data_IF_427481550911
#
_entry.id   IF_427481550911
#
_cell.length_a   1.000
_cell.length_b   1.000
_cell.length_c   1.000
_cell.angle_alpha   90.00
_cell.angle_beta   90.00
_cell.angle_gamma   90.00
#
_symmetry.space_group_name_H-M   'P 1'
#
loop_
_entity.id
_entity.type
_entity.pdbx_description
1 polymer ?
#
# COMPACT_ATOMS: atom_id res chain seq x y z
N UNK A 1 -43.18 14.71 -4.12
CA UNK A 1 -42.85 16.14 -3.02
C UNK A 1 -41.92 16.94 -3.44
N UNK A 2 -41.95 18.28 -3.51
CA UNK A 2 -41.09 19.73 -3.57
C UNK A 2 -39.18 19.37 -3.18
N UNK A 3 -38.69 19.67 -4.06
CA UNK A 3 -38.57 20.85 -5.20
C UNK A 3 -37.33 21.32 -5.67
N UNK A 4 -36.94 21.63 -6.51
CA UNK A 4 -36.30 23.24 -7.10
C UNK A 4 -35.08 22.95 -7.39
N UNK A 5 -33.94 23.46 -8.19
CA UNK A 5 -33.30 24.65 -8.34
C UNK A 5 -33.71 25.34 -9.50
N UNK A 6 -33.31 26.60 -9.25
CA UNK A 6 -33.83 27.90 -10.19
C UNK A 6 -32.38 27.93 -11.12
N UNK A 7 -32.63 28.29 -12.06
CA UNK A 7 -31.91 28.94 -13.31
C UNK A 7 -32.14 30.89 -13.60
N UNK A 8 -31.38 31.41 -12.87
CA UNK A 8 -31.37 32.94 -13.71
C UNK A 8 -30.47 33.12 -14.14
N UNK A 9 -30.09 33.68 -15.09
CA UNK A 9 -29.37 34.29 -15.90
C UNK A 9 -28.78 35.78 -15.23
N UNK A 10 -27.53 36.11 -15.23
CA UNK A 10 -27.71 37.58 -15.74
C UNK A 10 -26.17 37.94 -16.01
N UNK A 11 -25.77 38.82 -17.05
CA UNK A 11 -24.96 39.90 -17.96
C UNK A 11 -23.29 39.92 -17.60
N UNK A 12 -22.63 39.66 -18.72
CA UNK A 12 -21.11 40.44 -18.75
C UNK A 12 -21.05 41.93 -18.56
N UNK A 13 -20.33 42.80 -17.22
CA UNK A 13 -20.26 43.78 -17.28
C UNK A 13 -18.94 44.29 -16.88
N UNK A 14 -17.92 44.26 -17.84
CA UNK A 14 -16.63 44.43 -17.89
C UNK A 14 -16.14 45.71 -17.55
N UNK A 15 -15.69 46.26 -16.11
CA UNK A 15 -14.79 47.36 -15.92
C UNK A 15 -13.56 47.72 -14.28
N UNK A 16 -13.20 47.86 -14.34
CA UNK A 16 -11.65 47.77 -13.81
C UNK A 16 -11.64 47.31 -11.98
N UNK A 17 -11.08 46.51 -11.94
CA UNK A 17 -10.99 46.08 -10.16
C UNK A 17 -9.43 46.76 -10.00
N UNK A 18 -9.73 48.33 -9.47
CA UNK A 18 -8.69 48.77 -8.37
C UNK A 18 -8.22 47.84 -7.35
N UNK A 19 -6.47 47.96 -7.83
CA UNK A 19 -5.80 47.02 -7.28
C UNK A 19 -5.55 47.39 -5.84
N UNK A 20 -6.29 46.65 -4.73
CA UNK A 20 -5.96 46.74 -3.52
C UNK A 20 -4.89 45.75 -2.90
N UNK A 21 -3.77 46.23 -2.79
CA UNK A 21 -2.05 45.68 -2.27
C UNK A 21 -3.14 44.85 -1.03
N UNK A 22 -3.25 43.60 -1.06
CA UNK A 22 -3.66 42.97 0.22
C UNK A 22 -1.88 42.12 0.04
N UNK A 23 -1.50 42.13 1.25
CA UNK A 23 -0.67 41.79 1.66
C UNK A 23 -0.70 39.94 1.11
N UNK A 24 0.31 39.72 0.40
CA UNK A 24 0.51 38.31 -0.26
C UNK A 24 1.10 37.46 1.28
N UNK A 25 0.90 36.67 2.12
CA UNK A 25 1.35 35.63 2.90
C UNK A 25 1.77 34.85 1.96
N UNK A 26 3.13 34.79 1.29
CA UNK A 26 3.74 33.48 -0.14
C UNK A 26 2.89 32.11 0.21
N UNK A 27 2.23 32.08 -0.40
CA UNK A 27 1.89 30.80 -0.61
C UNK A 27 3.31 30.16 -1.25
N UNK A 28 3.51 29.21 0.11
CA UNK A 28 4.88 28.38 -0.37
C UNK A 28 4.47 27.23 -1.45
N UNK A 29 5.61 27.39 -2.27
CA UNK A 29 5.48 26.63 -3.44
C UNK A 29 5.36 25.34 -2.60
N UNK A 30 4.85 23.87 -2.97
CA UNK A 30 4.57 22.61 -2.79
C UNK A 30 5.27 22.14 -3.67
N UNK A 31 6.47 21.03 -2.97
CA UNK A 31 7.14 20.38 -3.96
C UNK A 31 7.54 19.05 -3.18
N UNK A 32 7.02 18.08 -4.16
CA UNK A 32 7.01 16.22 -3.49
C UNK A 32 8.27 15.85 -3.68
N UNK A 33 8.58 14.97 -2.29
CA UNK A 33 10.05 14.89 -2.59
C UNK A 33 9.69 13.44 -1.94
N UNK A 34 10.34 12.30 -3.37
CA UNK A 34 9.62 11.20 -3.19
C UNK A 34 11.68 11.03 -2.36
N UNK A 35 11.97 10.44 -0.98
CA UNK A 35 12.73 10.64 -0.51
C UNK A 35 12.64 8.67 0.33
N UNK A 36 13.70 8.02 -0.16
CA UNK A 36 13.81 6.65 0.36
C UNK A 36 14.69 6.62 1.77
N UNK A 37 14.95 5.75 2.82
CA UNK A 37 15.46 5.57 3.72
C UNK A 37 16.88 5.39 3.36
N UNK A 38 18.20 6.48 3.44
CA UNK A 38 19.33 5.97 3.60
C UNK A 38 20.20 5.25 5.21
N UNK A 39 19.67 6.02 6.14
CA UNK A 39 20.21 5.51 7.53
C UNK A 39 18.97 5.17 8.30
N UNK A 40 19.24 3.70 8.93
CA UNK A 40 18.74 3.39 10.12
C UNK A 40 19.58 2.93 10.95
N UNK A 41 19.29 3.52 12.49
CA UNK A 41 19.46 3.00 13.61
C UNK A 41 18.15 1.99 14.59
N UNK A 42 18.72 1.15 14.25
CA UNK A 42 17.26 -0.04 15.52
C UNK A 42 17.69 -0.16 16.86
N UNK A 43 16.66 -0.37 17.40
CA UNK A 43 17.04 -0.15 18.78
C UNK A 43 15.67 -0.89 19.54
N UNK A 44 15.81 -1.58 20.60
CA UNK A 44 15.05 -2.37 21.52
C UNK A 44 13.45 -1.91 21.00
N UNK A 45 12.80 -2.90 20.15
CA UNK A 45 11.07 -2.48 19.87
C UNK A 45 10.92 -0.76 19.10
N UNK A 46 12.53 -0.19 18.83
CA UNK A 46 11.60 1.21 17.67
C UNK A 46 12.55 0.87 16.48
N UNK A 47 12.73 1.83 15.68
CA UNK A 47 14.24 2.26 14.67
C UNK A 47 13.91 3.95 14.62
N UNK A 48 15.16 4.34 14.29
CA UNK A 48 15.27 6.03 14.18
C UNK A 48 15.35 5.60 12.25
N UNK A 49 14.80 6.12 11.52
CA UNK A 49 14.93 6.53 10.39
C UNK A 49 15.37 7.79 10.05
N UNK A 50 16.34 7.66 8.98
CA UNK A 50 16.40 8.79 7.93
C UNK A 50 16.34 8.87 7.16
N UNK A 51 15.62 9.83 6.52
CA UNK A 51 15.62 10.07 4.66
C UNK A 51 16.18 11.34 4.27
N UNK A 52 17.34 10.75 3.17
CA UNK A 52 17.84 12.06 2.83
C UNK A 52 17.26 12.42 1.25
N UNK A 53 17.32 13.94 0.96
CA UNK A 53 16.61 14.20 -0.16
C UNK A 53 17.46 15.58 -0.58
N UNK A 54 17.85 15.77 -2.10
CA UNK A 54 18.22 16.72 -2.91
C UNK A 54 17.76 17.41 -3.46
N UNK A 55 17.27 18.64 -3.45
CA UNK A 55 16.08 19.40 -4.52
C UNK A 55 16.59 20.51 -4.77
N UNK A 56 16.93 21.53 -5.70
CA UNK A 56 17.03 22.42 -6.33
C UNK A 56 15.77 23.34 -6.11
N UNK A 57 15.86 24.76 -5.17
CA UNK A 57 14.90 25.24 -5.19
C UNK A 57 15.22 26.79 -5.29
N UNK A 58 14.32 27.83 -5.82
CA UNK A 58 14.30 29.09 -5.83
C UNK A 58 14.32 29.77 -5.16
N UNK A 59 15.00 31.35 -4.50
CA UNK A 59 14.85 31.80 -3.15
C UNK A 59 12.94 31.94 -3.04
N UNK A 60 12.85 31.95 -1.73
CA UNK A 60 11.59 32.00 -0.98
C UNK A 60 11.33 31.18 -0.28
N UNK A 61 9.80 30.75 0.46
CA UNK A 61 9.55 29.84 1.03
C UNK A 61 8.56 28.66 0.53
N UNK A 62 9.42 27.20 0.52
CA UNK A 62 8.80 25.89 0.18
C UNK A 62 8.13 25.52 1.04
N UNK A 63 7.06 24.44 0.71
CA UNK A 63 6.79 23.34 1.78
C UNK A 63 7.25 22.16 1.07
N UNK A 64 8.28 21.17 1.55
CA UNK A 64 8.73 19.87 0.82
C UNK A 64 7.74 18.64 1.44
N UNK A 65 7.02 17.83 0.66
CA UNK A 65 6.11 17.05 1.14
C UNK A 65 6.70 15.73 0.94
N UNK A 66 7.43 14.73 1.97
CA UNK A 66 7.68 13.33 1.98
C UNK A 66 6.53 12.57 2.06
N UNK A 67 6.67 11.82 1.21
CA UNK A 67 5.21 11.34 0.99
C UNK A 67 5.48 9.26 1.10
N UNK A 68 4.45 8.45 1.66
CA UNK A 68 4.72 7.10 2.10
C UNK A 68 5.48 7.18 3.06
N UNK A 69 5.25 7.53 4.20
CA UNK A 69 5.34 7.45 5.96
C UNK A 69 4.33 6.30 6.63
N UNK A 70 5.33 5.25 6.74
CA UNK A 70 4.44 4.01 7.25
C UNK A 70 3.41 4.52 8.52
N UNK A 71 2.75 4.44 8.64
CA UNK A 71 1.44 3.73 10.02
C UNK A 71 2.47 4.17 11.14
N UNK A 72 3.71 3.47 11.37
CA UNK A 72 4.26 2.99 12.27
C UNK A 72 5.66 4.67 13.17
N UNK A 73 5.21 5.59 12.43
CA UNK A 73 5.73 6.66 12.83
C UNK A 73 5.25 7.36 13.86
N UNK A 74 6.21 7.85 14.36
CA UNK A 74 5.53 8.64 15.73
C UNK A 74 5.65 9.80 15.71
N UNK A 75 4.50 10.90 15.37
CA UNK A 75 4.96 12.08 14.71
C UNK A 75 5.66 13.16 15.51
N UNK A 76 5.56 13.13 16.61
CA UNK A 76 6.46 14.08 18.10
C UNK A 76 8.13 13.77 17.73
N UNK A 77 8.06 12.34 17.03
CA UNK A 77 9.62 12.70 16.74
C UNK A 77 10.80 13.10 15.58
N UNK A 78 9.33 13.53 14.54
CA UNK A 78 9.38 14.19 13.33
C UNK A 78 10.54 15.27 13.38
N UNK A 79 11.82 15.24 12.78
CA UNK A 79 12.66 16.26 12.91
C UNK A 79 12.98 16.53 11.42
N UNK A 80 13.44 17.65 10.68
CA UNK A 80 14.19 17.90 9.80
C UNK A 80 15.30 18.82 10.04
N UNK A 81 16.61 18.11 9.26
CA UNK A 81 17.50 19.29 9.46
C UNK A 81 17.90 19.43 7.18
N UNK A 82 18.67 20.85 7.17
CA UNK A 82 18.54 21.20 5.54
C UNK A 82 20.02 21.52 5.87
N UNK A 83 21.18 21.20 4.83
CA UNK A 83 22.22 21.66 4.53
C UNK A 83 22.27 22.21 3.05
N UNK A 84 23.37 23.75 3.39
CA UNK A 84 23.03 24.55 2.19
C UNK A 84 22.86 25.96 2.89
N UNK A 85 22.00 26.95 1.37
CA UNK A 85 21.70 28.51 2.08
C UNK A 85 20.12 28.29 2.26
N UNK A 86 19.78 27.35 3.38
CA UNK A 86 18.51 27.58 3.47
C UNK A 86 18.32 26.94 5.25
N UNK A 87 17.12 27.63 5.89
CA UNK A 87 16.78 27.44 7.31
C UNK A 87 15.31 26.92 7.46
N UNK A 88 15.13 25.70 8.35
CA UNK A 88 13.92 24.88 8.35
C UNK A 88 12.87 25.81 9.40
N UNK A 89 12.20 25.97 9.23
CA UNK A 89 10.98 26.51 9.61
C UNK A 89 10.13 25.84 10.58
N UNK A 90 9.76 24.49 10.31
CA UNK A 90 8.38 23.70 10.77
C UNK A 90 8.73 22.47 9.99
N UNK A 91 7.99 21.63 11.20
CA UNK A 91 8.02 20.46 10.25
C UNK A 91 6.38 19.65 10.70
N UNK A 92 5.64 19.78 9.83
CA UNK A 92 4.49 19.37 10.48
C UNK A 92 3.55 18.00 9.93
N UNK A 93 3.30 17.06 10.62
CA UNK A 93 2.69 15.82 10.04
C UNK A 93 1.04 16.37 9.27
N UNK A 94 0.97 15.83 8.41
CA UNK A 94 -0.29 15.61 7.62
C UNK A 94 -0.74 14.05 7.37
N UNK A 95 -1.89 13.59 8.20
CA UNK A 95 -2.26 12.40 7.64
C UNK A 95 -2.72 12.20 5.78
N UNK A 96 -2.30 11.74 5.31
CA UNK A 96 -3.23 12.18 3.94
C UNK A 96 -3.85 10.21 3.67
N UNK A 97 -4.81 10.07 3.70
CA UNK A 97 -5.50 9.09 2.57
C UNK A 97 -4.95 9.10 1.12
N UNK A 98 -3.45 8.66 1.02
CA UNK A 98 -3.06 8.52 -0.61
C UNK A 98 -3.42 7.36 -0.94
N UNK A 99 -4.90 7.29 -1.66
CA UNK A 99 -5.39 5.90 -2.68
C UNK A 99 -4.16 5.21 -2.93
N UNK A 100 -3.79 3.62 -1.99
CA UNK A 100 -3.06 2.75 -2.04
C UNK A 100 -2.52 2.05 -3.57
N UNK A 101 -3.23 2.97 -4.84
CA UNK A 101 -3.58 2.14 -5.93
C UNK A 101 -1.71 2.61 -6.64
N UNK A 102 -1.12 3.30 -5.90
CA UNK A 102 0.19 3.53 -6.85
C UNK A 102 1.14 2.82 -6.20
N UNK A 103 1.59 1.27 -5.45
CA UNK A 103 2.34 0.62 -5.30
C UNK A 103 2.38 -0.59 -6.80
N UNK A 104 3.70 -0.75 -6.54
CA UNK A 104 4.36 -1.48 -7.98
C UNK A 104 3.32 -2.97 -7.38
N UNK A 105 3.31 -3.60 -6.34
CA UNK A 105 3.20 -4.93 -5.57
C UNK A 105 1.13 -4.93 -6.21
N UNK A 106 0.69 -4.05 -5.59
CA UNK A 106 -0.31 -3.72 -6.37
C UNK A 106 -1.12 -3.85 -7.50
N UNK A 107 -0.13 -3.40 -8.48
CA UNK A 107 -0.52 -3.11 -9.97
C UNK A 107 0.06 -4.51 -10.96
N UNK A 108 0.76 -5.13 -9.62
CA UNK A 108 1.31 -6.57 -10.19
C UNK A 108 0.54 -7.69 -9.65
N UNK A 109 -0.66 -7.66 -8.62
CA UNK A 109 -1.75 -8.23 -8.19
C UNK A 109 -2.53 -8.32 -9.15
N UNK A 110 -2.73 -6.84 -9.70
CA UNK A 110 -3.98 -6.27 -10.39
C UNK A 110 -3.55 -7.48 -11.98
N UNK A 111 -2.57 -7.26 -12.54
CA UNK A 111 -2.26 -8.00 -13.59
C UNK A 111 -2.64 -9.61 -13.49
N UNK A 112 -2.36 -10.39 -12.77
CA UNK A 112 -2.46 -11.49 -11.67
C UNK A 112 -4.15 -11.98 -11.99
N UNK A 113 -4.58 -11.49 -11.29
CA UNK A 113 -6.43 -11.08 -11.05
C UNK A 113 -6.95 -11.24 -12.41
N UNK A 114 -6.64 -10.08 -12.85
CA UNK A 114 -7.09 -10.39 -14.08
C UNK A 114 -6.77 -11.66 -15.45
N UNK A 115 -5.71 -12.04 -15.25
CA UNK A 115 -4.89 -13.00 -16.02
C UNK A 115 -5.73 -14.35 -15.31
N UNK A 116 -5.92 -14.34 -14.39
CA UNK A 116 -7.20 -15.99 -13.54
C UNK A 116 -8.26 -15.49 -13.98
N UNK A 117 -8.59 -14.64 -14.09
CA UNK A 117 -10.30 -14.05 -14.43
C UNK A 117 -10.73 -14.34 -15.42
N UNK A 118 -9.51 -14.58 -17.21
CA UNK A 118 -9.73 -14.59 -18.09
C UNK A 118 -9.83 -16.70 -18.24
N UNK A 119 -8.55 -17.02 -17.59
CA UNK A 119 -8.17 -18.15 -17.13
C UNK A 119 -9.80 -18.88 -16.61
N UNK A 120 -10.21 -18.49 -16.04
CA UNK A 120 -11.66 -18.95 -15.11
C UNK A 120 -13.15 -18.75 -16.61
N UNK A 121 -12.85 -17.93 -16.84
CA UNK A 121 -13.85 -17.74 -18.30
C UNK A 121 -13.44 -18.90 -19.64
N UNK A 122 -12.28 -19.27 -19.91
CA UNK A 122 -12.01 -19.89 -20.55
C UNK A 122 -12.42 -21.38 -20.12
N UNK A 123 -12.50 -21.74 -19.03
CA UNK A 123 -12.71 -23.07 -18.15
C UNK A 123 -14.49 -23.29 -18.30
N UNK A 124 -15.03 -21.87 -18.03
CA UNK A 124 -16.79 -21.63 -17.90
C UNK A 124 -17.16 -21.83 -19.30
N UNK A 125 -16.43 -21.38 -20.83
CA UNK A 125 -16.56 -21.66 -22.02
C UNK A 125 -16.41 -22.91 -22.75
N UNK A 126 -15.04 -23.66 -21.74
CA UNK A 126 -15.16 -25.37 -22.37
C UNK A 126 -16.50 -26.18 -21.26
N UNK A 127 -16.98 -25.77 -20.14
CA UNK A 127 -17.80 -26.36 -19.51
C UNK A 127 -19.31 -26.38 -20.59
N UNK A 128 -19.45 -25.35 -20.85
CA UNK A 128 -20.68 -24.93 -21.89
C UNK A 128 -20.30 -25.89 -23.48
N UNK A 129 -19.53 -25.76 -23.71
CA UNK A 129 -18.92 -26.89 -24.93
C UNK A 129 -19.35 -28.23 -24.57
N UNK A 130 -18.74 -29.01 -23.57
CA UNK A 130 -19.10 -30.19 -22.57
C UNK A 130 -20.79 -30.39 -22.85
N UNK A 131 -21.28 -29.70 -21.97
CA UNK A 131 -22.58 -28.96 -22.24
C UNK A 131 -23.48 -29.41 -23.31
N UNK A 132 -23.11 -28.72 -24.13
CA UNK A 132 -23.55 -28.51 -26.10
C UNK A 132 -23.02 -30.49 -26.18
N UNK A 133 -22.13 -30.92 -26.08
CA UNK A 133 -21.98 -32.01 -26.52
C UNK A 133 -22.95 -32.97 -25.88
N UNK A 134 -22.61 -33.05 -24.26
CA UNK A 134 -23.73 -34.04 -23.84
C UNK A 134 -25.33 -34.21 -24.21
N UNK A 135 -26.05 -32.67 -24.86
CA UNK A 135 -26.86 -32.62 -24.89
C UNK A 135 -26.99 -33.72 -26.27
N UNK A 136 -25.79 -33.24 -27.31
CA UNK A 136 -26.11 -34.10 -28.40
C UNK A 136 -25.94 -35.55 -28.28
N UNK A 137 -25.11 -35.88 -27.64
CA UNK A 137 -25.29 -37.60 -27.12
C UNK A 137 -26.10 -38.22 -26.43
N UNK A 138 -27.20 -36.92 -25.79
CA UNK A 138 -28.30 -37.36 -25.07
C UNK A 138 -29.73 -37.96 -25.86
N UNK A 139 -29.90 -36.80 -27.05
CA UNK A 139 -30.30 -36.42 -28.41
C UNK A 139 -30.30 -38.07 -29.21
N UNK A 140 -28.90 -38.63 -29.13
CA UNK A 140 -28.71 -39.47 -30.05
C UNK A 140 -29.30 -41.00 -28.97
N UNK A 141 -29.02 -40.75 -27.82
CA UNK A 141 -29.26 -42.23 -26.80
C UNK A 141 -31.10 -42.13 -27.43
N UNK A 142 -31.59 -41.40 -27.13
CA UNK A 142 -33.15 -41.24 -27.26
C UNK A 142 -33.68 -42.03 -28.22
N UNK A 143 -32.79 -40.94 -29.90
CA UNK A 143 -33.06 -41.46 -30.56
C UNK A 143 -32.64 -43.11 -31.34
N UNK A 144 -31.64 -43.68 -30.81
CA UNK A 144 -31.70 -45.08 -30.50
C UNK A 144 -32.84 -45.67 -29.96
N UNK A 145 -32.91 -45.10 -28.48
CA UNK A 145 -34.71 -45.81 -28.22
C UNK A 145 -35.47 -45.52 -29.21
N UNK A 146 -36.11 -44.67 -29.77
CA UNK A 146 -36.98 -44.21 -30.33
C UNK A 146 -37.45 -45.02 -31.47
N UNK A 147 -35.91 -45.49 -32.24
CA UNK A 147 -35.76 -46.28 -33.47
C UNK A 147 -36.34 -47.81 -33.10
N UNK A 148 -35.67 -48.04 -31.94
CA UNK A 148 -35.84 -49.73 -31.33
C UNK A 148 -37.23 -50.02 -30.74
N UNK A 149 -38.13 -48.71 -30.86
CA UNK A 149 -39.31 -49.12 -30.85
C UNK A 149 -40.26 -48.71 -31.53
N UNK A 150 -39.90 -48.26 -33.06
CA UNK A 150 -41.07 -47.92 -33.79
C UNK A 150 -41.02 -48.38 -34.98
N UNK A 151 -40.33 -49.23 -34.76
CA UNK A 151 -40.79 -50.71 -35.82
C UNK A 151 -41.75 -51.69 -35.40
N UNK A 152 -43.27 -51.23 -35.19
CA UNK A 152 -44.97 -52.11 -34.85
C UNK A 152 -44.24 -53.59 -35.37
N UNK A 153 -43.64 -54.35 -34.83
CA UNK A 153 -43.74 -55.52 -34.77
C UNK A 153 -43.67 -56.79 -36.05
N UNK A 154 -43.15 -55.69 -37.48
CA UNK A 154 -42.79 -56.65 -38.35
C UNK A 154 -41.30 -56.67 -39.17
N UNK A 155 -40.31 -56.16 -38.42
CA UNK A 155 -39.10 -56.08 -39.25
C UNK A 155 -38.19 -56.87 -37.95
N UNK A 156 -37.39 -58.13 -37.81
CA UNK A 156 -36.67 -58.42 -36.70
C UNK A 156 -35.63 -56.95 -36.26
N UNK A 157 -35.97 -56.41 -34.91
CA UNK A 157 -35.05 -55.77 -34.31
C UNK A 157 -33.48 -55.93 -34.43
N UNK A 158 -32.84 -55.62 -35.04
CA UNK A 158 -31.32 -56.20 -34.96
C UNK A 158 -30.44 -55.59 -33.77
N UNK A 159 -30.57 -56.24 -32.84
CA UNK A 159 -30.23 -56.24 -31.67
C UNK A 159 -28.42 -55.69 -31.27
N UNK A 160 -27.89 -56.14 -32.68
CA UNK A 160 -26.61 -55.79 -32.43
C UNK A 160 -26.20 -54.62 -32.47
N UNK A 161 -26.98 -54.28 -33.78
CA UNK A 161 -26.87 -52.72 -34.16
C UNK A 161 -27.28 -51.92 -33.02
N UNK A 162 -28.20 -52.21 -32.50
CA UNK A 162 -28.54 -51.51 -31.09
C UNK A 162 -27.97 -51.50 -29.99
N UNK A 163 -26.84 -52.83 -29.88
CA UNK A 163 -25.80 -52.90 -28.63
C UNK A 163 -24.72 -51.87 -29.11
N UNK A 164 -24.07 -52.18 -30.09
CA UNK A 164 -23.24 -50.71 -31.00
C UNK A 164 -22.98 -49.86 -30.45
N UNK A 165 -25.13 -49.03 -31.09
CA UNK A 165 -25.02 -47.83 -30.75
C UNK A 165 -25.23 -47.02 -29.46
N UNK A 166 -25.37 -48.30 -28.18
CA UNK A 166 -25.32 -48.37 -27.20
C UNK A 166 -24.07 -47.95 -26.51
N UNK A 167 -23.15 -48.87 -26.73
CA UNK A 167 -21.96 -48.91 -26.57
C UNK A 167 -21.32 -47.60 -26.75
N UNK A 168 -21.70 -47.21 -28.01
CA UNK A 168 -20.89 -45.93 -28.52
C UNK A 168 -21.60 -44.71 -27.49
N UNK A 169 -22.82 -44.23 -27.12
CA UNK A 169 -22.88 -43.32 -26.49
C UNK A 169 -22.31 -43.20 -24.92
N UNK A 170 -22.29 -44.77 -24.50
CA UNK A 170 -21.67 -45.10 -23.23
C UNK A 170 -20.36 -44.56 -23.15
N UNK A 171 -19.50 -44.70 -24.03
CA UNK A 171 -18.02 -44.15 -23.76
C UNK A 171 -18.16 -43.28 -24.29
N UNK A 172 -18.86 -42.41 -25.10
CA UNK A 172 -18.88 -40.97 -25.11
C UNK A 172 -19.22 -40.06 -23.71
N UNK A 173 -20.57 -40.73 -23.36
CA UNK A 173 -20.42 -40.31 -21.98
C UNK A 173 -19.54 -40.37 -20.62
N UNK A 174 -18.53 -41.23 -20.83
CA UNK A 174 -17.93 -41.68 -20.00
C UNK A 174 -16.85 -40.97 -20.42
N UNK A 175 -16.66 -40.09 -21.42
CA UNK A 175 -15.09 -39.40 -22.14
C UNK A 175 -15.25 -38.21 -21.46
N UNK A 176 -17.06 -37.76 -21.72
CA UNK A 176 -17.34 -36.28 -21.21
C UNK A 176 -17.16 -35.84 -19.57
N UNK A 177 -17.82 -37.10 -18.99
CA UNK A 177 -17.77 -37.22 -17.74
C UNK A 177 -16.31 -37.03 -16.97
N UNK A 178 -15.28 -37.50 -17.61
CA UNK A 178 -13.94 -37.88 -17.57
C UNK A 178 -13.64 -36.34 -17.40
N UNK A 179 -13.63 -35.61 -18.79
CA UNK A 179 -13.53 -34.05 -19.09
C UNK A 179 -13.55 -33.26 -18.09
N UNK A 180 -15.44 -32.82 -17.29
CA UNK A 180 -15.94 -32.65 -17.21
C UNK A 180 -15.61 -32.16 -15.59
N UNK A 181 -15.00 -33.63 -15.32
CA UNK A 181 -14.42 -33.66 -13.53
C UNK A 181 -13.00 -32.54 -13.77
N UNK A 182 -12.42 -33.03 -14.63
CA UNK A 182 -10.72 -32.66 -14.92
C UNK A 182 -11.47 -30.57 -15.18
N UNK A 183 -12.30 -30.47 -15.75
CA UNK A 183 -12.66 -28.92 -15.83
C UNK A 183 -12.92 -28.47 -14.48
N UNK A 184 -13.54 -29.55 -13.64
CA UNK A 184 -14.27 -28.53 -12.43
C UNK A 184 -13.12 -28.38 -10.99
N UNK A 185 -12.10 -29.18 -11.43
CA UNK A 185 -11.10 -29.27 -10.20
C UNK A 185 -9.92 -28.25 -10.67
N UNK A 186 -10.05 -27.83 -12.36
CA UNK A 186 -8.86 -26.78 -12.48
C UNK A 186 -9.29 -25.71 -12.01
N UNK A 187 -11.19 -25.52 -12.24
CA UNK A 187 -11.81 -24.01 -12.06
C UNK A 187 -11.57 -23.95 -10.73
N UNK A 188 -12.04 -25.15 -9.52
CA UNK A 188 -12.14 -25.26 -8.59
C UNK A 188 -10.71 -24.59 -7.96
N UNK A 189 -9.46 -24.86 -8.44
CA UNK A 189 -7.79 -24.29 -7.90
C UNK A 189 -7.53 -22.61 -8.38
N UNK A 190 -8.14 -22.82 -9.89
CA UNK A 190 -8.00 -20.93 -10.28
C UNK A 190 -8.88 -20.03 -9.17
N UNK A 191 -10.47 -20.63 -9.05
CA UNK A 191 -10.95 -20.02 -8.06
C UNK A 191 -10.50 -19.43 -6.67
N UNK A 192 -9.95 -20.59 -5.94
CA UNK A 192 -8.60 -20.66 -4.62
C UNK A 192 -8.00 -19.63 -4.79
N UNK A 193 -7.37 -19.65 -6.15
CA UNK A 193 -6.07 -18.67 -6.06
C UNK A 193 -6.68 -17.18 -6.18
N UNK A 194 -8.29 -17.40 -7.67
CA UNK A 194 -8.11 -15.92 -7.29
C UNK A 194 -8.32 -15.21 -5.52
N UNK A 195 -9.53 -15.86 -5.35
CA UNK A 195 -9.84 -15.14 -3.64
C UNK A 195 -8.19 -15.36 -3.21
N UNK A 196 -7.50 -15.95 -2.97
CA UNK A 196 -5.85 -15.67 -2.23
C UNK A 196 -5.50 -14.48 -2.69
N UNK A 197 -5.60 -14.36 -3.80
CA UNK A 197 -4.86 -13.16 -4.35
C UNK A 197 -5.76 -12.21 -4.23
N UNK A 198 -7.50 -11.91 -4.29
CA UNK A 198 -7.65 -10.95 -4.22
C UNK A 198 -7.75 -10.17 -2.43
N UNK A 199 -7.78 -11.73 -1.72
CA UNK A 199 -7.67 -11.29 -0.69
C UNK A 199 -6.07 -11.01 -0.02
N UNK A 200 -5.08 -10.90 -0.94
CA UNK A 200 -3.59 -10.70 -0.85
C UNK A 200 -3.90 -8.64 -0.75
N UNK A 201 -4.17 -8.63 -2.50
CA UNK A 201 -4.62 -7.33 -2.27
C UNK A 201 -5.56 -6.44 -1.61
N UNK A 202 -6.30 -7.10 -1.28
CA UNK A 202 -7.37 -6.46 0.06
C UNK A 202 -6.87 -6.08 0.92
N UNK A 203 -5.60 -6.81 1.39
CA UNK A 203 -4.69 -7.12 3.27
C UNK A 203 -3.56 -5.76 2.87
N UNK A 204 -3.35 -5.56 1.17
CA UNK A 204 -2.32 -4.34 1.00
C UNK A 204 -3.16 -3.32 0.83
N UNK A 205 -4.46 -3.31 0.62
CA UNK A 205 -5.33 -2.10 0.15
C UNK A 205 -5.91 -1.41 1.28
N UNK A 206 -5.97 -2.52 2.59
CA UNK A 206 -6.87 -1.96 3.76
C UNK A 206 -6.11 -1.91 4.80
N UNK A 207 -4.66 -2.31 4.53
CA UNK A 207 -3.05 -1.34 5.41
C UNK A 207 -3.18 -0.36 4.83
N UNK A 208 -3.35 -0.23 3.43
CA UNK A 208 -2.83 0.87 2.37
C UNK A 208 -4.07 1.89 2.48
N UNK A 209 -4.40 2.39 3.44
CA UNK A 209 -5.58 3.56 4.04
C UNK A 209 -4.97 4.61 4.52
N UNK A 210 -3.98 4.62 5.27
CA UNK A 210 -3.33 6.18 5.79
C UNK A 210 -1.94 6.12 5.66
N UNK A 211 -1.48 7.08 5.13
CA UNK A 211 -0.06 6.95 4.32
C UNK A 211 0.37 8.53 4.89
N UNK A 212 1.14 8.94 6.28
CA UNK A 212 1.45 9.86 6.71
C UNK A 212 2.44 10.89 5.98
N UNK A 213 2.41 11.80 5.67
CA UNK A 213 3.17 13.21 4.68
C UNK A 213 3.45 13.70 5.66
N UNK A 214 4.89 14.06 6.11
CA UNK A 214 5.50 15.00 6.74
C UNK A 214 5.69 15.99 5.79
N UNK A 215 5.29 17.46 5.95
CA UNK A 215 5.59 18.33 5.75
C UNK A 215 7.04 19.48 6.38
N UNK A 216 7.94 19.17 5.35
CA UNK A 216 8.94 20.16 5.93
C UNK A 216 9.07 21.73 5.87
N UNK A 217 8.59 22.89 6.28
CA UNK A 217 8.93 24.31 5.91
C UNK A 217 10.07 24.81 5.61
N UNK A 218 10.93 25.06 4.29
CA UNK A 218 12.13 26.16 4.27
C UNK A 218 11.99 26.74 4.11
N UNK A 219 12.76 27.87 4.18
CA UNK A 219 13.24 29.33 3.31
C UNK A 219 14.60 29.45 3.51
N UNK A 220 14.63 29.45 1.62
CA UNK A 220 15.80 29.33 0.95
C UNK A 220 16.33 30.77 0.77
N UNK A 221 17.02 31.03 1.00
CA UNK A 221 17.71 32.51 0.63
C UNK A 221 18.80 32.72 -0.42
N UNK A 222 19.02 31.93 -0.96
CA UNK A 222 19.59 32.06 -2.36
C UNK A 222 19.20 30.49 -3.17
N UNK A 223 19.15 30.98 -4.31
CA UNK A 223 19.01 29.78 -5.24
C UNK A 223 19.87 28.59 -5.00
N UNK A 224 19.49 27.59 -4.86
CA UNK A 224 20.64 26.28 -4.63
C UNK A 224 19.88 24.97 -4.51
N UNK A 225 21.11 23.91 -5.07
CA UNK A 225 20.78 22.61 -4.35
C UNK A 225 20.97 22.58 -2.94
N UNK A 226 19.82 22.25 -2.24
CA UNK A 226 19.68 21.73 -1.09
C UNK A 226 19.36 20.41 -0.56
N UNK A 227 20.59 19.88 0.26
CA UNK A 227 20.04 18.76 1.15
C UNK A 227 19.35 18.80 2.39
N UNK A 228 18.15 18.09 2.55
CA UNK A 228 17.08 17.81 3.60
C UNK A 228 16.87 16.53 3.84
N UNK A 229 17.82 16.17 5.52
CA UNK A 229 17.55 15.08 6.04
C UNK A 229 16.51 15.38 7.06
N UNK A 230 15.59 14.20 6.71
CA UNK A 230 14.16 13.92 7.47
C UNK A 230 14.11 12.57 8.46
N UNK A 231 14.53 13.11 9.70
CA UNK A 231 14.43 11.93 10.65
C UNK A 231 12.89 11.63 11.55
N UNK A 232 13.19 10.53 11.78
CA UNK A 232 11.91 10.10 12.41
C UNK A 232 11.95 8.63 13.36
N UNK A 233 11.11 8.42 14.27
CA UNK A 233 10.97 7.45 14.99
C UNK A 233 9.78 6.14 14.56
N UNK A 234 10.34 4.86 13.94
CA UNK A 234 9.05 3.88 13.83
C UNK A 234 8.79 3.01 14.84
N UNK A 235 8.02 2.80 15.40
CA UNK A 235 7.59 1.55 15.92
C UNK A 235 7.46 0.02 14.98
N UNK A 236 7.43 -1.46 15.65
CA UNK A 236 7.04 -2.52 15.24
C UNK A 236 8.97 -2.94 14.36
N UNK A 237 9.70 -1.94 14.65
CA UNK A 237 10.97 -2.39 14.64
C UNK A 237 11.78 -2.98 15.58
N UNK A 238 12.81 -4.10 15.49
CA UNK A 238 13.55 -4.67 16.64
C UNK A 238 15.34 -5.59 16.72
N UNK A 239 15.91 -5.56 17.74
CA UNK A 239 17.04 -6.19 17.05
C UNK A 239 16.95 -6.51 18.40
N UNK A 240 17.68 -8.31 18.17
CA UNK A 240 18.33 -8.93 19.62
C UNK A 240 19.62 -9.71 18.99
N UNK A 241 20.61 -9.60 19.91
CA UNK A 241 21.51 -9.98 19.61
C UNK A 241 21.86 -11.57 19.91
N UNK A 242 22.29 -12.29 19.18
CA UNK A 242 22.32 -13.96 19.17
C UNK A 242 23.67 -14.40 19.40
N UNK A 243 24.18 -14.78 20.42
CA UNK A 243 25.81 -15.56 20.70
C UNK A 243 25.44 -17.13 20.50
N UNK A 244 26.52 -17.73 19.70
CA UNK A 244 26.55 -19.35 19.43
C UNK A 244 28.42 -19.27 19.86
N UNK A 245 28.35 -20.30 20.95
CA UNK A 245 29.54 -20.66 21.01
C UNK A 245 29.56 -22.32 20.91
N UNK A 246 31.11 -22.19 20.29
CA UNK A 246 31.73 -23.70 19.74
C UNK A 246 33.13 -23.87 21.22
N UNK A 247 32.73 -24.89 21.60
CA UNK A 247 34.22 -25.39 22.07
C UNK A 247 35.32 -26.19 21.26
N UNK A 248 36.21 -25.82 20.90
CA UNK A 248 37.48 -26.40 20.30
C UNK A 248 37.43 -28.14 20.52
N UNK A 249 37.37 -29.42 20.32
CA UNK A 249 37.19 -30.62 20.55
C UNK A 249 38.88 -30.80 21.04
N UNK A 250 39.58 -30.48 20.40
CA UNK A 250 41.09 -30.76 20.90
C UNK A 250 41.55 -29.96 22.11
N UNK A 251 40.67 -28.78 22.81
CA UNK A 251 41.23 -28.21 23.88
C UNK A 251 41.87 -27.02 23.51
N UNK A 252 41.35 -25.93 24.07
CA UNK A 252 42.24 -24.82 24.66
C UNK A 252 41.80 -23.66 24.30
N UNK A 253 40.18 -23.91 23.26
CA UNK A 253 39.51 -22.06 22.73
C UNK A 253 38.08 -22.40 22.71
N UNK A 254 37.46 -21.24 22.45
CA UNK A 254 35.59 -21.16 22.54
C UNK A 254 36.25 -20.20 21.03
N UNK A 255 34.99 -20.44 20.17
CA UNK A 255 34.66 -19.58 19.26
C UNK A 255 33.55 -19.08 19.52
N UNK A 256 33.23 -17.37 19.98
CA UNK A 256 32.30 -17.04 19.59
C UNK A 256 31.73 -16.35 18.81
N UNK A 257 30.45 -16.52 17.95
CA UNK A 257 29.57 -16.26 16.78
C UNK A 257 28.59 -14.98 17.33
N UNK A 258 28.86 -13.61 17.26
CA UNK A 258 27.73 -12.58 17.58
C UNK A 258 27.11 -12.08 16.62
N UNK A 259 25.93 -12.67 16.58
CA UNK A 259 25.10 -12.47 15.73
C UNK A 259 23.83 -11.60 16.10
N UNK A 260 23.06 -10.80 15.07
CA UNK A 260 22.10 -9.84 15.40
C UNK A 260 20.92 -10.55 14.67
N UNK A 261 19.82 -10.61 15.37
CA UNK A 261 18.43 -10.81 14.94
C UNK A 261 17.43 -9.66 15.00
N UNK A 262 17.53 -9.10 13.38
CA UNK A 262 16.51 -7.95 12.78
C UNK A 262 15.39 -8.36 12.55
N UNK A 263 14.05 -8.12 13.50
CA UNK A 263 12.50 -7.73 12.83
C UNK A 263 12.27 -6.76 12.87
N UNK A 264 11.30 -6.33 11.35
CA UNK A 264 10.69 -5.13 10.84
C UNK A 264 9.76 -5.54 10.76
N UNK A 265 8.55 -4.84 11.14
CA UNK A 265 7.23 -4.93 10.47
C UNK A 265 7.08 -2.97 9.79
N UNK A 266 8.14 -2.33 9.94
CA UNK A 266 7.29 -0.96 9.75
C UNK A 266 7.02 -0.81 8.21
N UNK A 267 6.37 -1.43 7.07
CA UNK A 267 6.28 -1.61 6.19
C UNK A 267 7.45 -0.87 4.87
N UNK A 268 8.28 -0.18 5.66
CA UNK A 268 9.07 0.47 5.28
C UNK A 268 10.24 -0.61 4.08
N UNK A 269 10.93 -0.38 2.82
CA UNK A 269 11.73 -0.55 2.35
C UNK A 269 13.35 -0.12 3.14
N UNK A 270 14.16 -1.22 3.65
CA UNK A 270 14.93 -0.63 4.06
C UNK A 270 16.60 -1.45 3.18
N UNK A 271 16.04 -1.87 1.82
CA UNK A 271 16.89 -2.43 1.13
C UNK A 271 18.37 -1.23 1.10
N UNK A 272 19.53 -2.02 1.50
CA UNK A 272 20.77 -1.06 0.95
C UNK A 272 21.16 0.43 1.82
N UNK A 273 20.28 -0.03 3.05
CA UNK A 273 20.61 1.47 4.20
C UNK A 273 22.05 0.92 5.11
N UNK A 274 22.09 2.07 5.55
CA UNK A 274 23.39 2.26 6.32
C UNK A 274 22.53 1.58 7.96
N UNK A 275 23.02 0.76 8.17
CA UNK A 275 22.05 0.25 9.34
C UNK A 275 23.35 0.22 10.41
N UNK A 276 22.74 0.78 11.88
CA UNK A 276 23.04 0.78 13.28
C UNK A 276 22.23 -0.20 14.13
N UNK A 277 23.15 -0.94 15.19
CA UNK A 277 22.38 -1.52 15.99
C UNK A 277 22.88 -0.92 17.46
N UNK A 278 21.66 -0.59 18.19
CA UNK A 278 22.25 -0.13 19.82
C UNK A 278 21.09 -0.41 20.58
N UNK A 279 21.48 -0.62 21.56
CA UNK A 279 21.28 -1.02 22.83
C UNK A 279 20.36 0.16 23.57
N UNK A 280 20.68 0.88 23.73
CA UNK A 280 19.87 2.19 23.77
C UNK A 280 18.59 2.47 23.64
N UNK A 281 17.93 3.62 24.76
CA UNK A 281 16.20 3.22 24.89
C UNK A 281 16.23 4.70 24.97
N UNK A 282 16.17 5.39 23.19
CA UNK A 282 15.70 7.07 22.76
C UNK A 282 14.53 7.48 23.40
N UNK A 283 13.67 6.82 24.33
CA UNK A 283 12.71 7.56 25.09
C UNK A 283 12.61 7.55 26.14
N UNK A 284 13.60 7.07 26.65
CA UNK A 284 13.63 7.26 28.54
C UNK A 284 13.90 8.48 28.79
N UNK A 285 12.73 9.41 29.11
CA UNK A 285 12.98 10.69 29.63
C UNK A 285 13.31 10.16 31.60
N UNK A 286 14.36 10.75 31.41
CA UNK A 286 15.05 10.22 33.05
C UNK A 286 14.57 11.44 33.64
N UNK A 287 13.91 12.67 33.40
CA UNK A 287 12.64 13.82 34.02
C UNK A 287 12.47 14.90 32.93
N UNK A 288 11.28 15.19 32.67
CA UNK A 288 10.63 16.40 32.20
C UNK A 288 11.41 17.95 32.45
N UNK A 289 11.99 18.78 32.25
CA UNK A 289 12.21 19.77 32.77
C UNK A 289 11.33 20.28 33.11
N UNK A 290 11.20 21.64 34.35
CA UNK A 290 9.67 22.23 35.05
C UNK A 290 9.96 23.32 34.37
N UNK A 291 8.52 23.50 33.53
CA UNK A 291 8.16 24.45 32.87
C UNK A 291 8.00 25.90 33.58
N UNK A 292 8.76 26.72 33.29
CA UNK A 292 9.03 28.41 34.01
C UNK A 292 7.58 28.85 33.18
N UNK A 293 6.69 29.22 33.84
CA UNK A 293 5.54 30.60 33.10
C UNK A 293 6.22 31.57 32.63
N UNK A 294 5.70 32.13 31.35
CA UNK A 294 5.94 33.03 31.08
C UNK A 294 4.82 33.70 30.89
N UNK A 295 4.57 35.23 31.73
CA UNK A 295 3.49 36.05 31.48
C UNK A 295 3.89 37.17 30.53
N UNK A 296 2.76 37.40 29.66
CA UNK A 296 2.69 38.57 28.70
C UNK A 296 1.50 39.81 29.28
N UNK A 297 1.89 40.77 29.29
CA UNK A 297 0.94 41.74 29.98
C UNK A 297 0.94 42.86 28.79
N UNK A 298 -0.10 43.00 27.92
CA UNK A 298 -0.18 44.12 26.82
C UNK A 298 -0.38 45.25 27.86
N UNK A 299 0.63 46.22 28.25
CA UNK A 299 0.77 47.72 27.93
C UNK A 299 0.36 48.56 27.18
N UNK A 300 -0.74 49.28 27.44
CA UNK A 300 -1.76 49.64 26.31
C UNK A 300 -0.87 51.48 26.95
N UNK A 301 -1.05 52.32 26.08
CA UNK A 301 -0.21 53.13 25.86
C UNK A 301 -0.83 54.39 26.90
N UNK A 302 -1.64 54.03 28.04
CA UNK A 302 -1.96 54.64 28.89
C UNK A 302 -1.96 54.82 30.70
N UNK A 303 -0.84 53.94 30.78
CA UNK A 303 -0.67 53.21 32.26
C UNK A 303 1.17 53.02 31.65
N UNK A 304 1.92 53.98 32.24
CA UNK A 304 3.04 53.90 32.62
C UNK A 304 3.74 53.97 33.65
N UNK A 305 2.91 54.23 34.45
CA UNK A 305 3.39 54.77 35.91
C UNK A 305 3.27 53.33 36.96
N UNK A 306 2.90 52.25 36.25
CA UNK A 306 2.73 50.99 37.65
C UNK A 306 3.74 49.67 37.19
N UNK A 307 5.31 49.97 37.25
CA UNK A 307 5.90 49.15 36.39
C UNK A 307 6.91 48.69 38.53
N UNK A 308 6.16 47.55 38.83
CA UNK A 308 6.87 47.03 39.61
C UNK A 308 8.88 46.46 39.15
N UNK A 309 9.36 46.56 39.83
CA UNK A 309 10.53 46.36 39.78
C UNK A 309 11.24 44.64 40.23
N UNK A 310 11.64 44.10 38.92
CA UNK A 310 11.81 42.45 38.59
C UNK A 310 13.07 42.49 39.27
N UNK A 311 13.50 41.79 40.48
CA UNK A 311 14.66 41.53 40.71
C UNK A 311 14.57 39.87 39.83
#
# INVERSE_FOLDING_TARGET
>A
MSMRFAAFAVVLGALPASVAAGQDVPTAAVVDVPARPEAVTVYLGRAAVTRTAQVSLPTGLHALRFTALPKSVTPQTLQARVRGPARVLGVDELVATEASTSSPRVRELDRIIAGLEVALADVEGEHAIITAEERLVDAVGVRVSADATATGGTDRLDLDRVREQLAFVRTERERLLAARRTLDERGRTLQADLDNRRAEREAIAGSGGEHRVAVVTVAVSSAAAIEVDLSYLVTDATWEPAYNFRADPGGGGVVLEYDAMITQRTGEDWANVALTLSTAQPTQVTHPPDLEPWFVDLIGAGDRDAIPQLQ
#
